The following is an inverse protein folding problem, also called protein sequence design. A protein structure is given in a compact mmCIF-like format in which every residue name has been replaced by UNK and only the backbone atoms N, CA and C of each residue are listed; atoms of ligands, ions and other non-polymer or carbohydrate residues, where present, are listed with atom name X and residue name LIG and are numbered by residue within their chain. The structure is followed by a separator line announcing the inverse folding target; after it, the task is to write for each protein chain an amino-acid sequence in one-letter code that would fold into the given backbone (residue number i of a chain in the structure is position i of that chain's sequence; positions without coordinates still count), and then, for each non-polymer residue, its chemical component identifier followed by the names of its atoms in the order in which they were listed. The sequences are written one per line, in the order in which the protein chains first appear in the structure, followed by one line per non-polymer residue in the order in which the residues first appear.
data_IF_123339198558
#
_entry.id   IF_123339198558
#
_cell.length_a   1.000
_cell.length_b   1.000
_cell.length_c   1.000
_cell.angle_alpha   90.00
_cell.angle_beta   90.00
_cell.angle_gamma   90.00
#
_symmetry.space_group_name_H-M   'P 1'
#
loop_
_entity.id
_entity.type
_entity.pdbx_description
1 polymer ?
#
# COMPACT_ATOMS: atom_id res chain seq x y z
N UNK A 1 11.70 45.91 -47.16
CA UNK A 1 11.67 46.66 -45.89
C UNK A 1 10.97 45.82 -44.75
N UNK A 2 12.05 44.56 -44.33
CA UNK A 2 11.26 43.64 -42.86
C UNK A 2 11.56 44.49 -41.78
N UNK A 3 10.54 44.78 -40.98
CA UNK A 3 10.26 45.23 -39.83
C UNK A 3 11.09 44.31 -38.73
N UNK A 4 11.93 44.81 -38.12
CA UNK A 4 12.69 43.93 -37.45
C UNK A 4 11.69 44.13 -36.16
N UNK A 5 11.62 42.55 -35.85
CA UNK A 5 10.90 43.00 -34.24
C UNK A 5 11.76 43.21 -33.54
N UNK A 6 11.19 43.72 -32.32
CA UNK A 6 11.89 44.31 -31.00
C UNK A 6 12.10 43.41 -30.22
N UNK A 7 13.56 43.38 -29.62
CA UNK A 7 14.10 42.27 -29.06
C UNK A 7 13.52 41.98 -27.67
N UNK A 8 12.95 42.97 -27.12
CA UNK A 8 11.91 43.04 -25.57
C UNK A 8 10.71 41.82 -25.92
N UNK A 9 10.18 41.57 -26.95
CA UNK A 9 9.28 40.44 -27.15
C UNK A 9 9.55 39.14 -27.52
N UNK A 10 10.58 38.99 -27.60
CA UNK A 10 11.42 37.63 -27.89
C UNK A 10 11.97 36.82 -26.13
N UNK A 11 12.37 37.89 -25.08
CA UNK A 11 12.91 37.91 -24.11
C UNK A 11 11.60 37.64 -22.88
N UNK A 12 10.59 38.03 -23.15
CA UNK A 12 8.99 37.61 -22.57
C UNK A 12 8.49 36.21 -22.77
N UNK A 13 8.37 35.88 -24.31
CA UNK A 13 8.01 34.54 -24.80
C UNK A 13 8.71 33.75 -24.31
N UNK A 14 9.76 33.70 -23.79
CA UNK A 14 11.08 32.79 -23.47
C UNK A 14 10.90 32.93 -22.40
N UNK A 15 10.70 33.73 -21.37
CA UNK A 15 10.55 33.46 -20.06
C UNK A 15 9.02 33.04 -19.41
N UNK A 16 8.08 33.31 -20.31
CA UNK A 16 6.72 32.79 -20.11
C UNK A 16 6.89 31.19 -20.26
N UNK A 17 7.79 30.52 -21.51
CA UNK A 17 8.04 29.08 -21.26
C UNK A 17 8.45 28.17 -20.71
N UNK A 18 9.62 29.24 -20.10
CA UNK A 18 10.27 28.39 -19.03
C UNK A 18 9.28 28.26 -17.60
N UNK A 19 8.88 29.72 -17.47
CA UNK A 19 7.76 29.39 -16.27
C UNK A 19 6.74 28.46 -16.11
N UNK A 20 6.28 28.46 -17.38
CA UNK A 20 5.24 27.18 -17.86
C UNK A 20 5.92 25.92 -17.71
N UNK A 21 6.93 25.36 -18.40
CA UNK A 21 8.16 24.47 -17.71
C UNK A 21 7.87 24.19 -15.83
N UNK A 22 8.65 24.57 -15.51
CA UNK A 22 8.74 24.51 -14.24
C UNK A 22 7.62 24.57 -13.72
N UNK A 23 6.63 25.19 -13.36
CA UNK A 23 5.21 24.98 -13.02
C UNK A 23 4.70 23.78 -13.58
N UNK A 24 4.92 23.38 -14.73
CA UNK A 24 4.54 21.77 -14.69
C UNK A 24 5.24 20.66 -14.14
N UNK A 25 6.52 21.04 -14.13
CA UNK A 25 7.81 19.85 -12.84
C UNK A 25 7.37 19.96 -11.69
N UNK A 26 6.91 21.19 -11.51
CA UNK A 26 6.88 21.47 -10.30
C UNK A 26 5.27 20.64 -9.42
N UNK A 27 4.35 20.89 -10.52
CA UNK A 27 2.94 20.05 -10.14
C UNK A 27 3.06 18.81 -10.28
N UNK A 28 3.54 18.00 -11.13
CA UNK A 28 4.31 16.97 -11.47
C UNK A 28 4.63 16.04 -10.39
N UNK A 29 5.72 16.82 -9.79
CA UNK A 29 6.58 16.47 -8.96
C UNK A 29 5.61 16.83 -7.31
N UNK A 30 4.72 17.45 -7.33
CA UNK A 30 4.30 17.51 -6.28
C UNK A 30 2.96 16.02 -6.21
N UNK A 31 2.54 16.24 -7.35
CA UNK A 31 1.39 15.13 -7.25
C UNK A 31 2.23 13.57 -7.27
N UNK A 32 3.29 13.33 -7.77
CA UNK A 32 3.90 11.55 -7.40
C UNK A 32 4.68 11.95 -5.78
N UNK A 33 5.09 12.94 -5.11
CA UNK A 33 5.22 12.82 -3.46
C UNK A 33 3.99 12.81 -3.06
N UNK A 34 2.68 13.34 -3.22
CA UNK A 34 1.64 13.03 -2.41
C UNK A 34 0.94 11.42 -2.92
N UNK A 35 1.40 11.02 -4.08
CA UNK A 35 0.64 9.82 -3.89
C UNK A 35 1.36 8.78 -3.04
N UNK A 36 2.95 8.90 -3.11
CA UNK A 36 3.75 8.09 -2.27
C UNK A 36 3.58 8.18 -0.56
N UNK A 37 3.13 9.18 -0.48
CA UNK A 37 3.24 9.88 0.59
C UNK A 37 1.67 9.27 1.15
N UNK A 38 0.63 9.13 0.32
CA UNK A 38 -0.63 8.58 0.72
C UNK A 38 -0.75 7.13 0.99
N UNK A 39 0.38 6.34 0.26
CA UNK A 39 0.62 5.34 -0.42
C UNK A 39 1.79 4.09 1.07
N UNK A 40 2.34 5.22 1.53
CA UNK A 40 3.22 5.07 2.77
C UNK A 40 2.13 5.12 4.08
N UNK A 41 1.57 6.05 3.80
CA UNK A 41 0.50 6.44 5.07
C UNK A 41 -0.62 5.34 5.13
N UNK A 42 -1.19 4.75 4.09
CA UNK A 42 -1.89 3.69 4.11
C UNK A 42 -1.34 2.33 4.46
N UNK A 43 -0.05 2.07 3.68
CA UNK A 43 0.38 1.02 4.22
C UNK A 43 0.74 0.59 5.65
N UNK A 44 1.32 2.10 6.05
CA UNK A 44 1.81 2.44 7.85
C UNK A 44 0.38 1.74 8.89
N UNK A 45 -0.66 2.34 8.71
CA UNK A 45 -2.02 1.89 9.28
C UNK A 45 -2.44 0.66 9.23
N UNK A 46 -1.86 -0.17 7.99
CA UNK A 46 -2.14 -1.40 7.63
C UNK A 46 -1.45 -2.21 8.60
N UNK A 47 0.20 -1.99 8.70
CA UNK A 47 1.19 -2.51 9.17
C UNK A 47 1.69 -2.55 10.16
N UNK A 48 1.16 -1.37 11.56
CA UNK A 48 1.29 -1.26 12.50
C UNK A 48 0.35 -2.21 13.20
N UNK A 49 -0.94 -2.48 12.53
CA UNK A 49 -1.91 -3.51 13.61
C UNK A 49 -0.99 -5.01 13.24
N UNK A 50 -0.54 -5.33 12.08
CA UNK A 50 0.32 -6.57 11.89
C UNK A 50 1.96 -6.82 12.93
N UNK A 51 2.53 -5.55 12.98
CA UNK A 51 3.37 -5.38 13.36
C UNK A 51 3.99 -5.73 15.07
N UNK A 52 2.74 -4.10 15.34
CA UNK A 52 2.87 -4.57 17.06
C UNK A 52 1.99 -5.43 17.70
N UNK A 53 2.73 -6.60 17.72
CA UNK A 53 1.67 -7.86 18.58
C UNK A 53 2.60 -7.89 19.34
N UNK A 54 3.74 -7.07 20.32
CA UNK A 54 3.74 -7.31 21.66
C UNK A 54 2.61 -6.94 23.01
N UNK A 55 2.59 -8.17 23.78
CA UNK A 55 1.33 -7.81 24.58
C UNK A 55 0.15 -7.97 23.65
N UNK A 56 -0.10 -8.60 22.53
CA UNK A 56 -1.06 -9.57 22.04
C UNK A 56 -1.38 -10.76 22.06
N UNK A 57 -2.60 -11.40 22.04
CA UNK A 57 -3.04 -12.97 22.05
C UNK A 57 -2.54 -13.23 20.46
N UNK A 58 -1.52 -13.84 20.80
CA UNK A 58 -1.59 -14.61 18.75
C UNK A 58 -1.93 -16.10 19.25
N UNK A 59 -2.08 -16.46 18.26
CA UNK A 59 -2.68 -17.90 18.06
C UNK A 59 -2.79 -18.10 16.43
N UNK A 60 -3.46 -19.42 16.30
CA UNK A 60 -4.23 -19.71 14.98
C UNK A 60 -5.73 -19.96 14.92
N UNK A 61 -6.87 -19.69 13.95
CA UNK A 61 -7.80 -19.85 13.52
C UNK A 61 -7.61 -21.00 12.62
N UNK A 62 -8.99 -22.00 13.10
CA UNK A 62 -9.42 -22.76 12.35
C UNK A 62 -10.67 -22.08 11.62
N UNK A 63 -10.59 -21.98 10.27
CA UNK A 63 -12.12 -21.30 9.95
C UNK A 63 -13.17 -23.08 9.40
N UNK A 64 -13.83 -22.51 10.26
CA UNK A 64 -15.19 -23.20 9.77
C UNK A 64 -16.37 -22.56 9.21
N UNK A 65 -16.38 -21.30 9.24
CA UNK A 65 -17.64 -20.56 8.55
C UNK A 65 -17.59 -19.42 7.82
N UNK A 66 -17.62 -19.12 6.54
CA UNK A 66 -17.62 -17.62 6.30
C UNK A 66 -18.90 -17.55 5.99
N UNK A 67 -19.83 -15.90 6.56
CA UNK A 67 -21.08 -16.02 5.46
C UNK A 67 -20.76 -14.19 6.11
N UNK A 68 -21.67 -13.20 5.38
CA UNK A 68 -21.43 -11.87 5.66
C UNK A 68 -20.48 -10.88 5.65
N UNK A 69 -19.57 -11.55 4.35
CA UNK A 69 -18.60 -10.95 5.04
C UNK A 69 -17.15 -10.90 5.91
N UNK A 70 -17.53 -12.03 6.85
CA UNK A 70 -16.92 -12.31 7.58
C UNK A 70 -16.50 -13.70 7.86
N UNK A 71 -15.45 -14.63 8.32
CA UNK A 71 -15.51 -15.78 8.76
C UNK A 71 -15.18 -16.42 10.03
N UNK A 72 -15.76 -17.08 10.82
CA UNK A 72 -15.73 -18.07 12.20
C UNK A 72 -15.21 -19.19 12.41
N UNK A 73 -14.26 -19.25 13.33
CA UNK A 73 -13.76 -20.55 13.68
C UNK A 73 -13.43 -20.54 14.89
N UNK A 74 -13.22 -21.90 15.82
CA UNK A 74 -12.28 -21.80 16.93
C UNK A 74 -10.54 -21.05 16.74
N UNK A 75 -10.62 -20.53 18.26
CA UNK A 75 -8.90 -19.89 18.25
C UNK A 75 -8.04 -21.09 19.48
N UNK A 76 -6.86 -21.32 18.79
CA UNK A 76 -5.46 -21.72 19.33
C UNK A 76 -5.32 -21.25 19.64
N UNK A 77 -4.93 -20.82 21.10
CA UNK A 77 -3.65 -20.07 21.58
C UNK A 77 -2.33 -20.36 20.82
N UNK A 78 -0.97 -19.70 20.72
CA UNK A 78 0.12 -20.10 20.53
C UNK A 78 1.18 -18.84 21.60
N UNK A 79 1.01 -17.50 22.10
CA UNK A 79 1.01 -16.92 23.20
C UNK A 79 0.86 -17.48 24.68
N UNK A 80 1.97 -17.45 25.38
CA UNK A 80 1.58 -17.13 27.12
C UNK A 80 0.53 -15.94 26.80
N UNK A 81 -0.32 -16.74 27.79
CA UNK A 81 -1.55 -15.64 28.55
C UNK A 81 -2.72 -15.53 27.48
N UNK A 82 -2.45 -16.32 26.47
CA UNK A 82 -3.74 -16.41 25.30
C UNK A 82 -4.28 -17.28 26.18
N UNK A 83 -5.88 -16.70 26.13
CA UNK A 83 -7.10 -18.35 26.28
C UNK A 83 -7.72 -18.87 25.07
N UNK A 84 -7.58 -20.02 24.93
CA UNK A 84 -8.36 -20.83 24.03
C UNK A 84 -10.16 -19.99 23.89
N UNK A 85 -10.42 -19.80 22.86
CA UNK A 85 -11.87 -19.25 22.57
C UNK A 85 -12.64 -20.02 21.59
N UNK A 86 -13.97 -20.44 21.74
CA UNK A 86 -14.72 -21.52 21.01
C UNK A 86 -15.11 -20.49 19.56
N UNK A 87 -14.75 -19.46 19.30
CA UNK A 87 -15.18 -18.91 18.60
C UNK A 87 -15.14 -16.87 17.81
N UNK A 88 -14.01 -17.30 17.45
CA UNK A 88 -13.32 -16.04 16.86
C UNK A 88 -13.77 -15.53 15.32
N UNK A 89 -13.25 -13.93 15.08
CA UNK A 89 -14.10 -13.48 13.86
C UNK A 89 -12.66 -13.34 12.95
N UNK A 90 -12.76 -13.58 11.48
CA UNK A 90 -11.71 -12.71 10.86
C UNK A 90 -12.16 -12.31 9.49
N UNK A 91 -12.09 -11.49 9.67
CA UNK A 91 -12.48 -10.47 7.91
C UNK A 91 -12.59 -11.35 6.74
N UNK A 92 -13.52 -11.45 6.10
CA UNK A 92 -13.38 -12.47 4.60
C UNK A 92 -12.51 -12.06 3.54
N UNK A 93 -11.45 -12.10 3.62
CA UNK A 93 -10.39 -11.88 2.05
C UNK A 93 -10.50 -12.71 1.14
N UNK A 94 -10.02 -12.57 0.16
CA UNK A 94 -9.40 -13.63 -0.83
C UNK A 94 -8.94 -14.37 -0.91
N UNK A 95 -7.84 -14.36 0.35
CA UNK A 95 -6.93 -14.61 1.50
C UNK A 95 -7.47 -15.79 2.08
N UNK A 96 -8.69 -15.59 2.47
CA UNK A 96 -9.36 -16.51 3.65
C UNK A 96 -9.94 -16.97 3.20
N UNK A 97 -9.73 -18.98 3.45
CA UNK A 97 -10.68 -19.60 2.77
C UNK A 97 -11.60 -20.92 3.87
N UNK A 98 -12.25 -21.31 3.57
CA UNK A 98 -12.84 -22.37 4.30
C UNK A 98 -12.12 -23.65 4.55
N UNK A 99 -12.33 -24.15 5.84
CA UNK A 99 -11.06 -25.61 5.97
C UNK A 99 -9.80 -25.49 6.38
N UNK A 100 -9.14 -23.99 6.53
CA UNK A 100 -7.78 -23.54 6.11
C UNK A 100 -7.65 -22.64 7.97
N UNK A 101 -6.26 -22.81 7.90
CA UNK A 101 -5.72 -22.74 9.44
C UNK A 101 -5.20 -21.13 8.95
N UNK A 102 -5.24 -20.36 10.08
CA UNK A 102 -4.51 -18.80 9.79
C UNK A 102 -4.02 -18.76 11.34
N UNK A 103 -2.68 -17.95 10.61
CA UNK A 103 -1.76 -17.52 11.95
C UNK A 103 -2.09 -16.26 12.37
N UNK A 104 -3.27 -15.58 13.61
CA UNK A 104 -3.47 -14.59 13.73
C UNK A 104 -3.30 -14.02 14.88
N UNK A 105 -3.79 -12.54 15.45
CA UNK A 105 -3.41 -12.19 16.27
C UNK A 105 -4.99 -11.49 16.63
N UNK A 106 -5.63 -11.44 17.85
CA UNK A 106 -6.62 -11.21 18.95
C UNK A 106 -6.52 -9.49 18.83
N UNK A 107 -7.61 -8.55 18.47
CA UNK A 107 -7.91 -7.36 18.60
C UNK A 107 -8.05 -7.23 20.32
N UNK A 108 -7.60 -6.34 21.04
CA UNK A 108 -7.64 -5.89 22.20
C UNK A 108 -9.20 -5.90 22.24
N UNK A 109 -9.73 -6.54 23.37
CA UNK A 109 -11.21 -6.12 23.74
C UNK A 109 -12.20 -6.63 22.99
N UNK A 110 -11.72 -7.32 22.14
CA UNK A 110 -12.86 -7.89 20.85
C UNK A 110 -12.55 -9.63 20.74
N UNK A 111 -13.52 -10.16 19.78
CA UNK A 111 -13.13 -11.81 19.37
C UNK A 111 -12.67 -11.29 17.89
N UNK A 112 -12.67 -10.09 17.76
CA UNK A 112 -12.35 -10.14 15.99
C UNK A 112 -10.46 -10.57 16.38
N UNK A 113 -9.99 -11.45 15.34
CA UNK A 113 -8.65 -11.48 14.71
C UNK A 113 -8.61 -10.81 13.52
N UNK A 114 -7.30 -10.44 13.40
CA UNK A 114 -6.23 -10.77 12.18
C UNK A 114 -5.36 -10.86 11.58
N UNK A 115 -5.34 -11.13 10.66
CA UNK A 115 -4.18 -12.33 10.17
C UNK A 115 -2.80 -11.42 10.28
N UNK A 116 -1.52 -12.59 10.88
CA UNK A 116 -0.29 -12.24 11.17
C UNK A 116 0.64 -13.15 10.72
N UNK A 117 1.57 -12.59 10.67
CA UNK A 117 3.09 -13.27 9.57
C UNK A 117 3.10 -12.74 8.59
N UNK A 118 4.36 -13.36 7.93
CA UNK A 118 4.71 -12.79 6.73
C UNK A 118 3.96 -12.51 5.54
N UNK A 119 2.65 -13.07 5.61
CA UNK A 119 1.64 -13.06 4.37
C UNK A 119 1.02 -12.01 4.59
N UNK A 120 0.71 -11.53 6.17
CA UNK A 120 -0.03 -10.43 6.38
C UNK A 120 0.74 -9.15 6.22
N UNK A 121 2.24 -8.80 6.74
CA UNK A 121 2.59 -8.10 6.27
C UNK A 121 2.75 -7.55 4.97
N UNK A 122 3.21 -8.12 4.22
CA UNK A 122 3.28 -8.38 2.56
C UNK A 122 1.48 -7.79 2.19
N UNK A 123 0.77 -7.95 2.65
CA UNK A 123 -0.76 -7.74 2.13
C UNK A 123 -0.55 -6.29 2.51
N UNK A 124 -0.32 -5.97 3.82
CA UNK A 124 -0.13 -4.48 4.03
C UNK A 124 0.70 -3.60 3.51
N UNK A 125 1.49 -4.02 3.10
CA UNK A 125 2.36 -3.52 1.86
C UNK A 125 1.51 -2.76 0.21
N UNK A 126 0.54 -3.51 0.12
CA UNK A 126 0.15 -3.55 -1.12
C UNK A 126 -0.35 -2.25 -1.80
N UNK A 127 -1.15 -1.17 -0.84
CA UNK A 127 -0.97 0.12 -1.04
C UNK A 127 -0.03 1.12 -1.54
N UNK A 128 1.38 0.52 -1.03
CA UNK A 128 2.13 1.10 -1.64
C UNK A 128 2.81 0.31 -2.86
N UNK A 129 2.72 -0.63 -3.08
CA UNK A 129 3.19 -1.46 -4.17
C UNK A 129 1.98 -0.57 -4.95
N UNK A 130 0.69 -0.03 -5.35
CA UNK A 130 0.25 0.65 -5.87
C UNK A 130 0.82 2.36 -6.57
N UNK A 131 0.66 2.58 -5.04
CA UNK A 131 1.34 3.98 -5.04
C UNK A 131 2.72 4.04 -6.04
N UNK A 132 3.61 3.30 -5.84
CA UNK A 132 5.08 3.46 -6.69
C UNK A 132 4.34 2.91 -8.33
N UNK A 133 3.24 2.11 -8.70
CA UNK A 133 3.14 2.11 -10.23
C UNK A 133 2.83 3.74 -10.64
N UNK A 134 1.83 4.02 -9.92
CA UNK A 134 1.00 5.16 -10.49
C UNK A 134 2.08 6.30 -10.18
N UNK A 135 3.19 6.68 -8.77
CA UNK A 135 4.02 7.44 -9.22
C UNK A 135 5.07 6.72 -10.26
N UNK A 136 4.96 5.88 -10.73
CA UNK A 136 6.51 5.44 -11.93
C UNK A 136 5.85 6.27 -13.46
N UNK A 137 4.17 6.32 -13.25
CA UNK A 137 4.03 6.90 -14.73
C UNK A 137 3.86 8.27 -14.79
N UNK A 138 3.74 8.52 -13.47
CA UNK A 138 3.58 9.96 -13.26
C UNK A 138 5.14 10.72 -13.94
N UNK A 139 6.30 9.94 -12.74
CA UNK A 139 7.79 10.16 -13.04
C UNK A 139 8.22 10.13 -14.48
N UNK A 140 7.77 9.06 -15.17
CA UNK A 140 8.19 8.50 -16.45
C UNK A 140 7.71 9.64 -17.52
N UNK A 141 6.69 10.02 -17.25
CA UNK A 141 5.39 10.79 -18.66
C UNK A 141 5.74 12.39 -18.04
N UNK A 142 5.22 12.57 -16.80
CA UNK A 142 5.35 13.91 -16.11
C UNK A 142 6.68 14.56 -16.03
N UNK A 143 7.57 14.00 -15.95
CA UNK A 143 8.95 14.60 -15.10
C UNK A 143 10.23 14.44 -16.64
N UNK A 144 9.60 13.01 -17.19
CA UNK A 144 10.69 12.29 -18.22
C UNK A 144 11.92 12.16 -17.64
N UNK A 145 11.82 11.64 -16.24
CA UNK A 145 12.83 10.40 -16.12
C UNK A 145 12.57 9.45 -16.37
N UNK A 146 12.39 8.69 -17.33
CA UNK A 146 12.21 7.43 -17.73
C UNK A 146 13.14 6.11 -17.23
N UNK A 147 13.96 6.47 -16.46
CA UNK A 147 14.99 5.33 -15.55
C UNK A 147 14.35 5.68 -14.02
N UNK A 148 13.96 6.14 -13.40
CA UNK A 148 13.47 6.44 -12.15
C UNK A 148 12.03 5.93 -12.58
N UNK A 149 11.21 6.24 -13.26
CA UNK A 149 9.96 5.54 -13.74
C UNK A 149 9.87 3.97 -13.51
N UNK A 150 10.68 3.47 -14.45
CA UNK A 150 11.20 2.01 -14.34
C UNK A 150 11.59 1.40 -12.90
N UNK A 151 12.32 1.54 -12.30
CA UNK A 151 12.92 1.52 -10.68
C UNK A 151 12.26 1.72 -9.97
N UNK A 152 11.08 2.52 -10.10
CA UNK A 152 9.69 2.66 -9.57
C UNK A 152 8.28 1.45 -9.72
N UNK A 153 8.46 1.43 -11.01
CA UNK A 153 7.59 0.34 -11.70
C UNK A 153 8.02 -1.06 -10.99
N UNK A 154 9.37 -1.93 -11.23
CA UNK A 154 9.60 -2.98 -10.83
C UNK A 154 9.62 -2.81 -9.16
N UNK A 155 10.25 -1.97 -8.34
CA UNK A 155 9.82 -2.14 -6.90
C UNK A 155 8.09 -2.31 -6.82
N UNK A 156 7.83 -1.40 -7.22
CA UNK A 156 6.05 -1.97 -7.08
C UNK A 156 5.56 -3.15 -7.62
N UNK A 157 5.96 -3.73 -8.85
CA UNK A 157 5.25 -4.79 -9.63
C UNK A 157 6.13 -6.02 -8.38
N UNK A 158 7.28 -5.96 -7.86
CA UNK A 158 7.88 -6.57 -7.03
C UNK A 158 6.78 -7.27 -6.10
N UNK A 159 6.74 -5.71 -5.19
CA UNK A 159 5.81 -5.63 -3.92
C UNK A 159 4.99 -6.31 -4.18
N UNK A 160 3.97 -6.01 -5.42
CA UNK A 160 2.80 -6.82 -5.54
C UNK A 160 2.53 -7.96 -6.07
N UNK A 161 4.00 -8.70 -6.96
CA UNK A 161 3.70 -10.03 -7.02
C UNK A 161 4.52 -11.05 -5.44
N UNK A 162 5.18 -10.43 -4.64
CA UNK A 162 5.68 -10.84 -3.55
C UNK A 162 4.10 -10.89 -2.32
N UNK A 163 3.65 -10.41 -2.67
CA UNK A 163 2.10 -10.26 -1.84
C UNK A 163 0.74 -11.09 -2.55
N UNK A 164 1.19 -11.20 -3.94
CA UNK A 164 0.30 -12.34 -4.11
C UNK A 164 0.46 -13.86 -4.29
N UNK A 165 1.77 -13.87 -4.09
CA UNK A 165 2.24 -15.36 -4.36
C UNK A 165 2.55 -16.17 -2.71
N UNK A 166 2.43 -14.59 -1.68
CA UNK A 166 2.02 -15.22 -0.47
C UNK A 166 0.27 -15.80 -0.05
N UNK A 167 -0.47 -15.31 -1.19
CA UNK A 167 -1.93 -15.77 -0.73
C UNK A 167 -2.14 -16.98 -0.84
#
# INVERSE_FOLDING_TARGET
MIPAMPATALSSRQASVVALRFGRLAAMGTVAVLILIAGVWASWGAAQHVMLTKGRESGTIEVARCGGGTCSGPFTPMSQGASARERVVIEKSVAVRKGQTYTVVVKPGSDEVVRSGPAGVLFAWIPLGGALLLASVVVAGGLGRVRAGWVLAGVGVGLLTAAFVTI
#
